data_IF_554176019767
#
_entry.id   IF_554176019767
#
_cell.length_a   1.000
_cell.length_b   1.000
_cell.length_c   1.000
_cell.angle_alpha   90.00
_cell.angle_beta   90.00
_cell.angle_gamma   90.00
#
_symmetry.space_group_name_H-M   'P 1'
#
loop_
_entity.id
_entity.type
_entity.pdbx_description
1 polymer ?
#
# COMPACT_ATOMS: atom_id res chain seq x y z
N UNK A 1 23.32 20.35 7.00
CA UNK A 1 22.48 20.67 8.49
C UNK A 1 21.59 21.95 8.46
N UNK A 2 21.49 23.40 8.06
CA UNK A 2 20.20 24.17 8.24
C UNK A 2 19.29 23.69 7.29
N UNK A 3 20.47 23.09 6.20
CA UNK A 3 18.75 23.12 5.19
C UNK A 3 18.01 21.74 5.20
N UNK A 4 18.69 20.44 5.54
CA UNK A 4 18.16 19.45 6.05
C UNK A 4 17.29 20.05 7.01
N UNK A 5 16.94 20.81 7.60
CA UNK A 5 15.88 21.12 8.78
C UNK A 5 15.22 21.84 8.10
N UNK A 6 14.89 22.78 7.44
CA UNK A 6 14.01 23.42 6.43
C UNK A 6 12.99 23.06 5.70
N UNK A 7 13.60 21.85 4.85
CA UNK A 7 13.23 20.61 4.12
C UNK A 7 12.07 19.93 4.83
N UNK A 8 12.51 19.13 5.76
CA UNK A 8 11.87 18.24 6.92
C UNK A 8 10.43 19.35 7.71
N UNK A 9 10.56 20.74 8.02
CA UNK A 9 9.51 21.76 8.64
C UNK A 9 9.02 21.61 7.35
N UNK A 10 8.92 21.92 5.70
CA UNK A 10 8.03 22.49 5.02
C UNK A 10 7.59 21.38 4.28
N UNK A 11 8.04 20.06 4.44
CA UNK A 11 7.35 18.72 4.33
C UNK A 11 6.56 18.35 5.24
N UNK A 12 6.77 18.37 6.46
CA UNK A 12 5.46 18.92 7.82
C UNK A 12 4.63 19.83 7.78
N UNK A 13 4.59 20.66 7.53
CA UNK A 13 3.42 21.22 7.05
C UNK A 13 2.57 21.10 5.88
N UNK A 14 2.85 20.82 4.86
CA UNK A 14 2.19 20.92 3.87
C UNK A 14 1.21 19.15 4.31
N UNK A 15 1.55 18.08 5.10
CA UNK A 15 0.82 17.32 5.36
C UNK A 15 -0.24 17.82 6.44
N UNK A 16 -0.22 18.63 6.97
CA UNK A 16 -1.15 19.01 7.85
C UNK A 16 -1.83 19.90 6.77
N UNK A 17 -1.88 20.94 6.24
CA UNK A 17 -2.60 21.29 5.24
C UNK A 17 -3.55 20.38 4.21
N UNK A 18 -2.83 19.04 3.77
CA UNK A 18 -3.17 18.46 2.72
C UNK A 18 -4.54 17.77 3.72
N UNK A 19 -4.14 17.13 4.85
CA UNK A 19 -4.97 16.49 5.60
C UNK A 19 -6.10 17.44 5.83
N UNK A 20 -6.11 18.51 6.40
CA UNK A 20 -7.35 19.49 6.87
C UNK A 20 -8.05 19.72 5.66
N UNK A 21 -7.54 19.79 4.02
CA UNK A 21 -8.77 19.98 2.98
C UNK A 21 -9.30 18.60 2.06
N UNK A 22 -8.77 18.08 3.15
CA UNK A 22 -9.54 16.44 2.49
C UNK A 22 -10.84 16.39 3.27
N UNK A 23 -11.26 17.36 4.39
CA UNK A 23 -12.53 17.31 5.00
C UNK A 23 -13.87 18.17 4.57
N UNK A 24 -13.47 18.68 3.52
CA UNK A 24 -14.29 19.62 3.31
C UNK A 24 -15.51 19.36 2.06
N UNK A 25 -15.85 17.90 1.63
CA UNK A 25 -16.38 17.59 0.45
C UNK A 25 -17.69 17.00 1.13
N UNK A 26 -18.89 16.91 1.30
CA UNK A 26 -20.01 16.19 1.99
C UNK A 26 -20.46 14.90 1.39
N UNK A 27 -20.29 15.06 -0.30
CA UNK A 27 -20.96 14.06 -0.91
C UNK A 27 -20.73 12.10 -0.63
N UNK A 28 -18.50 12.04 -1.16
CA UNK A 28 -18.86 10.89 -1.04
C UNK A 28 -16.92 10.32 -0.94
N UNK A 29 -16.28 11.55 -0.34
CA UNK A 29 -14.88 11.09 -0.07
C UNK A 29 -14.34 10.40 1.42
N UNK A 30 -15.01 10.27 2.10
CA UNK A 30 -14.67 9.33 3.45
C UNK A 30 -13.36 8.08 3.32
N UNK A 31 -13.69 7.35 2.53
CA UNK A 31 -12.97 6.05 2.11
C UNK A 31 -11.65 6.71 1.08
N UNK A 32 -11.72 7.45 0.58
CA UNK A 32 -10.48 7.83 -0.44
C UNK A 32 -9.72 9.00 0.30
N UNK A 33 -10.40 10.22 1.21
CA UNK A 33 -9.59 10.84 2.09
C UNK A 33 -8.53 10.00 3.14
N UNK A 34 -9.15 8.79 3.21
CA UNK A 34 -8.48 7.69 4.65
C UNK A 34 -7.32 7.19 3.84
N UNK A 35 -7.74 6.79 2.67
CA UNK A 35 -6.93 6.00 2.06
C UNK A 35 -5.71 6.95 1.28
N UNK A 36 -5.87 7.67 1.07
CA UNK A 36 -5.29 9.37 0.44
C UNK A 36 -3.96 9.47 2.09
N UNK A 37 -4.94 9.88 2.91
CA UNK A 37 -3.98 10.44 4.38
C UNK A 37 -3.49 8.99 4.46
N UNK A 38 -3.57 7.91 4.56
CA UNK A 38 -2.07 6.78 5.12
C UNK A 38 -1.40 7.05 4.06
N UNK A 39 -1.38 7.42 2.79
CA UNK A 39 -0.07 7.06 1.56
C UNK A 39 0.15 8.52 1.33
N UNK A 40 -0.26 9.31 2.03
CA UNK A 40 0.30 10.86 2.09
C UNK A 40 1.24 10.28 3.59
N UNK A 41 1.04 10.10 4.71
CA UNK A 41 1.88 9.92 5.41
C UNK A 41 3.14 8.85 5.16
N UNK A 42 2.95 7.76 4.78
CA UNK A 42 3.78 6.77 4.06
C UNK A 42 4.80 7.44 3.30
N UNK A 43 4.56 8.34 2.52
CA UNK A 43 5.42 8.99 1.58
C UNK A 43 5.79 10.04 2.18
N UNK A 44 5.57 11.04 3.44
CA UNK A 44 6.29 11.84 4.07
C UNK A 44 7.24 11.31 4.57
N UNK A 45 6.69 10.05 5.74
CA UNK A 45 7.82 9.43 6.33
C UNK A 45 9.05 8.51 5.82
N UNK A 46 8.97 8.52 4.31
CA UNK A 46 9.99 7.79 3.50
C UNK A 46 10.51 9.33 2.84
N UNK A 47 9.98 9.97 2.22
CA UNK A 47 10.78 11.08 2.34
C UNK A 47 11.49 11.40 3.15
N UNK A 48 11.43 11.80 4.59
CA UNK A 48 11.90 12.20 5.75
C UNK A 48 13.21 11.22 5.94
N UNK A 49 12.83 9.89 5.96
CA UNK A 49 14.21 8.66 6.25
C UNK A 49 14.89 8.84 5.05
N UNK A 50 14.72 9.16 3.88
CA UNK A 50 15.69 9.39 2.36
C UNK A 50 16.71 10.81 2.99
N UNK A 51 15.94 11.92 3.52
CA UNK A 51 16.86 13.06 3.59
C UNK A 51 17.82 13.17 4.59
N UNK A 52 16.82 12.45 5.64
CA UNK A 52 18.12 11.99 7.20
C UNK A 52 19.26 11.41 6.73
N UNK A 53 18.99 10.32 5.46
CA UNK A 53 20.25 9.53 5.08
C UNK A 53 19.71 8.50 5.81
N UNK A 54 18.88 7.73 6.84
CA UNK A 54 18.26 6.71 6.81
C UNK A 54 18.63 5.53 5.49
N UNK A 55 17.50 6.32 4.64
CA UNK A 55 17.62 5.32 3.27
C UNK A 55 18.71 5.91 2.19
N UNK A 56 19.59 5.09 2.08
CA UNK A 56 20.69 5.14 0.80
C UNK A 56 19.80 5.73 -0.58
N UNK A 57 19.87 6.58 -0.45
CA UNK A 57 19.18 7.27 -2.49
C UNK A 57 20.55 6.93 -3.48
N UNK A 58 20.50 6.15 -4.28
CA UNK A 58 21.38 5.90 -5.45
C UNK A 58 21.22 5.86 -6.63
N UNK A 59 20.94 6.61 -7.31
CA UNK A 59 20.57 6.51 -8.78
C UNK A 59 22.18 6.40 -9.67
N UNK A 60 21.55 5.25 -10.46
CA UNK A 60 22.62 5.13 -11.92
C UNK A 60 21.66 4.39 -13.10
N UNK A 61 22.37 4.88 -14.32
CA UNK A 61 21.98 4.00 -15.48
C UNK A 61 22.63 2.88 -16.05
N UNK A 62 23.77 2.44 -15.23
CA UNK A 62 24.60 1.40 -15.92
C UNK A 62 23.79 -0.15 -15.57
N UNK A 63 24.06 -0.57 -16.51
CA UNK A 63 23.93 -1.90 -16.76
C UNK A 63 23.28 -2.74 -16.05
N UNK A 64 22.49 -3.69 -15.47
CA UNK A 64 21.96 -4.40 -14.19
C UNK A 64 22.48 -6.04 -14.56
N UNK A 65 23.36 -6.64 -13.76
CA UNK A 65 23.98 -7.47 -13.81
C UNK A 65 22.91 -8.63 -12.69
N UNK A 66 22.29 -9.39 -13.35
CA UNK A 66 21.92 -10.91 -12.66
C UNK A 66 22.69 -11.65 -12.98
N UNK A 67 22.24 -12.93 -11.89
CA UNK A 67 23.20 -14.39 -12.00
C UNK A 67 22.87 -15.38 -13.10
N UNK A 68 22.36 -14.60 -14.64
CA UNK A 68 22.33 -15.26 -15.45
C UNK A 68 22.32 -14.37 -16.39
N UNK A 69 22.97 -12.97 -16.26
CA UNK A 69 23.74 -12.11 -17.41
C UNK A 69 23.23 -10.88 -16.98
N UNK A 70 24.19 -10.20 -17.60
CA UNK A 70 23.97 -8.72 -17.30
C UNK A 70 22.72 -7.80 -18.59
N UNK A 71 22.26 -7.17 -18.31
CA UNK A 71 20.63 -6.31 -19.10
C UNK A 71 20.81 -5.34 -19.09
N UNK A 72 20.62 -4.31 -19.84
CA UNK A 72 20.56 -2.85 -20.09
C UNK A 72 19.27 -2.05 -18.78
N UNK A 73 19.85 -1.20 -18.19
CA UNK A 73 18.99 -0.82 -17.25
C UNK A 73 17.02 -0.32 -17.64
N UNK A 74 17.33 -0.04 -18.76
CA UNK A 74 15.75 0.67 -18.95
C UNK A 74 14.97 -1.06 -19.15
N UNK A 75 15.39 -2.56 -19.08
CA UNK A 75 14.93 -3.91 -18.74
C UNK A 75 14.37 -3.55 -17.63
N UNK A 76 14.56 -3.64 -16.65
CA UNK A 76 14.29 -4.04 -15.42
C UNK A 76 13.08 -3.01 -14.90
N UNK A 77 13.38 -1.34 -15.25
CA UNK A 77 12.42 -0.33 -15.05
C UNK A 77 11.34 -0.65 -15.47
N UNK A 78 11.43 -1.06 -17.10
CA UNK A 78 9.84 -1.77 -17.82
C UNK A 78 8.94 -2.43 -17.24
N UNK A 79 10.42 -3.67 -16.51
CA UNK A 79 9.80 -4.83 -15.72
C UNK A 79 8.98 -4.52 -14.73
N UNK A 80 9.34 -3.45 -13.48
CA UNK A 80 8.51 -3.38 -12.44
C UNK A 80 7.40 -2.07 -13.08
N UNK A 81 7.03 -1.36 -14.19
CA UNK A 81 6.25 -1.08 -14.46
C UNK A 81 5.12 -1.41 -15.21
N UNK A 82 5.64 -2.66 -15.68
CA UNK A 82 4.72 -3.47 -16.84
C UNK A 82 4.12 -4.61 -15.80
N UNK A 83 4.67 -5.20 -15.06
CA UNK A 83 4.61 -6.52 -14.04
C UNK A 83 4.27 -6.07 -12.84
N UNK A 84 5.17 -5.18 -11.99
CA UNK A 84 4.51 -4.91 -10.93
C UNK A 84 3.35 -4.14 -10.36
N UNK A 85 3.51 -2.88 -11.50
CA UNK A 85 2.41 -2.09 -11.34
C UNK A 85 1.56 -2.29 -12.09
N UNK A 86 1.21 -2.21 -13.50
CA UNK A 86 0.00 -2.50 -14.32
C UNK A 86 -0.66 -3.52 -14.31
N UNK A 87 0.05 -4.47 -14.34
CA UNK A 87 -0.50 -6.27 -14.31
C UNK A 87 -1.12 -6.07 -13.11
N UNK A 88 -0.32 -6.06 -11.79
CA UNK A 88 -1.20 -6.54 -10.71
C UNK A 88 -1.83 -5.04 -10.32
N UNK A 89 -1.79 -3.87 -10.95
CA UNK A 89 -3.51 -3.41 -10.66
C UNK A 89 -4.31 -3.47 -11.47
N UNK A 90 -4.47 -4.09 -12.87
CA UNK A 90 -5.09 -4.51 -13.25
C UNK A 90 -5.88 -6.13 -12.56
N UNK A 91 -4.91 -6.67 -11.94
CA UNK A 91 -5.50 -7.64 -11.50
C UNK A 91 -5.89 -7.61 -10.55
N UNK A 92 -5.69 -6.70 -9.55
CA UNK A 92 -6.08 -6.26 -7.95
C UNK A 92 -7.60 -5.43 -8.20
N UNK A 93 -7.91 -5.04 -9.10
CA UNK A 93 -9.35 -4.40 -9.57
C UNK A 93 -10.21 -5.71 -9.83
N UNK A 94 -9.60 -6.09 -11.03
CA UNK A 94 -10.14 -7.59 -11.18
C UNK A 94 -10.99 -8.47 -9.70
N UNK A 95 -9.74 -9.00 -9.13
CA UNK A 95 -10.14 -8.90 -7.94
C UNK A 95 -11.38 -8.79 -7.13
N UNK A 96 -11.71 -7.49 -7.19
CA UNK A 96 -12.00 -6.71 -6.13
C UNK A 96 -13.85 -7.61 -7.11
N UNK A 97 -13.71 -7.61 -8.18
CA UNK A 97 -15.38 -8.04 -9.28
C UNK A 97 -15.57 -9.30 -9.25
N UNK A 98 -14.54 -10.75 -8.50
CA UNK A 98 -14.58 -11.75 -8.79
C UNK A 98 -14.62 -12.11 -7.59
N UNK A 99 -14.02 -11.94 -6.92
CA UNK A 99 -14.12 -12.06 -5.13
C UNK A 99 -15.04 -11.23 -4.25
N UNK A 100 -15.88 -12.13 -3.87
CA UNK A 100 -16.98 -11.35 -2.78
C UNK A 100 -16.26 -10.56 -1.53
N UNK A 101 -16.67 -9.82 -1.34
CA UNK A 101 -16.13 -8.51 0.15
C UNK A 101 -15.15 -9.40 0.72
N UNK A 102 -15.24 -10.57 1.68
CA UNK A 102 -14.48 -11.24 2.33
C UNK A 102 -13.14 -11.66 2.31
N UNK A 103 -13.16 -12.51 0.60
CA UNK A 103 -12.28 -13.01 0.05
C UNK A 103 -11.33 -12.41 -0.88
N UNK A 104 -11.66 -10.53 -0.85
CA UNK A 104 -10.86 -9.96 -1.64
C UNK A 104 -10.39 -9.32 -0.35
N UNK A 105 -11.00 -8.88 1.05
CA UNK A 105 -10.53 -8.56 2.08
C UNK A 105 -8.59 -9.18 2.70
N UNK A 106 -9.18 -10.70 3.10
CA UNK A 106 -8.10 -11.92 2.76
C UNK A 106 -7.11 -11.82 2.03
N UNK A 107 -7.32 -11.43 0.79
CA UNK A 107 -5.81 -11.50 -0.32
C UNK A 107 -5.19 -10.31 0.22
N UNK A 108 -5.95 -9.44 0.31
CA UNK A 108 -5.07 -8.34 0.41
C UNK A 108 -4.03 -7.86 1.90
N UNK A 109 -4.75 -8.53 2.36
CA UNK A 109 -4.12 -8.95 4.02
C UNK A 109 -2.77 -9.96 3.74
N UNK A 110 -3.11 -11.09 2.51
CA UNK A 110 -2.34 -12.44 2.49
C UNK A 110 -1.01 -11.43 1.12
N UNK A 111 -1.64 -10.75 0.76
CA UNK A 111 -0.27 -10.33 -0.40
C UNK A 111 0.59 -9.61 0.47
N UNK A 112 0.53 -8.78 1.34
CA UNK A 112 1.82 -8.70 2.49
C UNK A 112 2.59 -9.80 2.93
N UNK A 113 2.18 -10.94 3.70
CA UNK A 113 2.66 -11.90 4.31
C UNK A 113 3.61 -12.87 2.51
N UNK A 114 2.45 -12.80 1.73
CA UNK A 114 3.24 -13.13 0.56
C UNK A 114 4.31 -12.43 -0.09
N UNK A 115 4.90 -11.11 -0.05
CA UNK A 115 5.69 -10.58 -0.29
C UNK A 115 6.60 -10.50 0.13
N UNK A 116 7.15 -10.98 1.80
CA UNK A 116 7.85 -11.18 2.86
C UNK A 116 7.91 -11.64 2.42
N UNK A 117 7.39 -13.60 2.49
CA UNK A 117 7.97 -14.99 2.14
C UNK A 117 8.86 -14.84 0.73
N UNK A 118 8.33 -14.37 -0.57
CA UNK A 118 9.16 -14.17 -1.64
C UNK A 118 10.07 -13.28 -1.84
N UNK A 119 10.06 -12.43 -0.80
CA UNK A 119 11.50 -11.47 -0.33
C UNK A 119 12.81 -12.67 -0.20
N UNK A 120 11.95 -13.28 1.14
CA UNK A 120 13.32 -14.30 1.50
C UNK A 120 13.69 -15.20 0.71
N UNK A 121 12.55 -15.96 0.39
CA UNK A 121 12.48 -17.24 -0.41
C UNK A 121 13.43 -16.27 -1.90
N UNK A 122 13.42 -15.49 -2.81
CA UNK A 122 12.98 -14.85 -4.14
C UNK A 122 15.07 -14.44 -4.07
N UNK A 123 15.38 -13.44 -2.97
CA UNK A 123 16.32 -12.92 -2.48
C UNK A 123 17.32 -12.89 -1.42
N UNK A 124 16.95 -14.46 -0.61
CA UNK A 124 18.09 -14.60 0.70
C UNK A 124 17.96 -14.04 1.61
N UNK A 125 17.17 -13.08 1.87
CA UNK A 125 17.54 -11.92 2.91
C UNK A 125 16.53 -12.29 4.10
N UNK A 126 17.30 -12.84 5.19
CA UNK A 126 16.76 -13.46 5.81
C UNK A 126 15.79 -11.76 6.86
N UNK A 127 14.43 -11.65 7.62
CA UNK A 127 14.01 -10.66 7.73
C UNK A 127 14.38 -9.84 9.31
N UNK A 128 15.76 -8.39 9.12
CA UNK A 128 16.04 -8.08 10.19
C UNK A 128 15.17 -7.86 11.43
N UNK A 129 15.19 -7.96 12.73
CA UNK A 129 14.50 -8.11 13.95
C UNK A 129 13.46 -6.73 13.69
N UNK A 130 14.28 -5.71 13.19
CA UNK A 130 13.81 -4.55 12.88
C UNK A 130 12.47 -4.53 11.68
N UNK A 131 13.16 -5.20 10.81
CA UNK A 131 11.95 -5.49 9.80
C UNK A 131 10.79 -6.04 10.13
N UNK A 132 11.27 -7.79 10.71
CA UNK A 132 10.03 -8.08 11.36
C UNK A 132 9.19 -7.20 12.73
N UNK A 133 9.41 -6.71 13.31
CA UNK A 133 9.19 -5.60 14.14
C UNK A 133 7.91 -4.26 13.40
N UNK A 134 9.04 -4.09 11.86
CA UNK A 134 8.06 -3.00 11.13
C UNK A 134 6.73 -3.67 10.42
N UNK A 135 6.87 -4.63 10.33
CA UNK A 135 6.02 -5.77 9.78
C UNK A 135 4.74 -6.28 10.59
N UNK A 136 4.91 -6.16 11.81
CA UNK A 136 4.13 -5.85 13.19
C UNK A 136 3.23 -4.90 13.17
N UNK A 137 4.36 -3.73 13.05
CA UNK A 137 3.48 -2.53 13.01
C UNK A 137 2.32 -2.29 12.17
N UNK A 138 2.81 -2.60 10.84
CA UNK A 138 1.93 -2.12 9.90
C UNK A 138 0.74 -3.32 9.74
N UNK A 139 0.94 -4.48 10.46
CA UNK A 139 -0.20 -5.28 10.59
C UNK A 139 -1.15 -4.88 11.81
N UNK A 140 -0.57 -4.36 12.64
CA UNK A 140 -1.09 -3.62 13.91
C UNK A 140 -1.94 -2.67 13.29
N UNK A 141 -1.35 -1.51 12.29
CA UNK A 141 -2.14 -0.61 11.46
C UNK A 141 -3.39 -1.06 11.06
N UNK A 142 -3.35 -2.04 10.30
CA UNK A 142 -4.12 -2.79 9.73
C UNK A 142 -5.30 -3.44 9.92
N UNK A 143 -4.91 -4.18 11.25
CA UNK A 143 -6.44 -4.40 12.16
C UNK A 143 -6.88 -3.61 12.61
N UNK A 144 -6.43 -2.22 13.56
CA UNK A 144 -7.05 -1.31 13.35
C UNK A 144 -7.67 0.04 12.62
N UNK A 145 -7.62 -0.36 11.28
CA UNK A 145 -8.07 0.10 10.26
C UNK A 145 -9.22 -0.50 9.76
N UNK A 146 -9.19 -1.77 9.58
CA UNK A 146 -10.49 -2.91 9.73
C UNK A 146 -11.57 -2.66 10.16
N UNK A 147 -11.07 -2.48 12.02
CA UNK A 147 -12.05 -2.61 13.00
C UNK A 147 -12.74 -1.27 12.92
N UNK A 148 -12.12 -0.31 12.14
CA UNK A 148 -12.91 1.00 11.85
C UNK A 148 -13.92 1.08 10.91
N UNK A 149 -14.04 0.25 9.88
CA UNK A 149 -15.23 -0.34 8.69
C UNK A 149 -16.19 -0.49 9.29
N UNK A 150 -17.43 0.29 8.85
CA UNK A 150 -18.65 -0.14 9.31
C UNK A 150 -18.72 -1.79 8.55
N UNK A 151 -19.44 -2.64 9.26
CA UNK A 151 -20.02 -3.82 9.13
C UNK A 151 -21.22 -3.93 7.92
N UNK A 152 -20.69 -4.13 6.49
CA UNK A 152 -21.39 -4.04 5.25
C UNK A 152 -22.37 -4.88 5.80
N UNK A 153 -23.59 -4.50 5.97
CA UNK A 153 -24.78 -5.03 6.13
C UNK A 153 -25.01 -6.01 4.81
N UNK A 154 -25.12 -7.34 5.66
CA UNK A 154 -25.53 -8.56 4.86
C UNK A 154 -27.15 -7.82 4.55
N UNK A 155 -27.05 -7.04 3.20
CA UNK A 155 -28.52 -7.09 2.54
C UNK A 155 -28.38 -8.32 1.82
N UNK A 156 -29.24 -9.02 1.97
CA UNK A 156 -28.98 -10.29 0.78
C UNK A 156 -30.12 -11.44 1.18
N UNK A 157 -30.45 -11.45 2.19
CA UNK A 157 -31.75 -12.43 2.05
C UNK A 157 -32.87 -12.16 1.30
N UNK A 158 -33.12 -12.63 0.13
CA UNK A 158 -34.14 -12.17 -0.72
C UNK A 158 -35.38 -13.62 0.54
N UNK A 159 -36.20 -12.11 1.34
CA UNK A 159 -36.87 -12.70 1.19
C UNK A 159 -38.40 -13.31 0.44
N UNK A 160 -38.05 -14.70 0.50
CA UNK A 160 -38.94 -15.49 -0.16
C UNK A 160 -40.46 -15.12 0.51
N UNK A 161 -40.93 -14.00 0.13
CA UNK A 161 -42.84 -14.28 0.69
C UNK A 161 -43.32 -15.20 -0.19
N UNK A 162 -43.59 -16.15 0.94
CA UNK A 162 -44.24 -17.22 0.77
C UNK A 162 -45.36 -17.04 1.43
N UNK A 163 -45.95 -15.63 0.71
CA UNK A 163 -47.09 -15.48 0.36
C UNK A 163 -47.82 -16.35 0.35
N UNK A 164 -48.69 -17.52 1.10
CA UNK A 164 -49.83 -18.36 0.91
C UNK A 164 -50.21 -17.01 -0.13
N UNK A 165 -51.08 -17.38 -1.43
CA UNK A 165 -52.71 -17.34 -2.22
C UNK A 165 -53.51 -18.12 -1.37
N UNK A 166 -54.68 -17.70 -0.76
CA UNK A 166 -55.65 -18.57 -0.38
C UNK A 166 -56.48 -19.16 -0.67
#
# INVERSE_FOLDING_TARGET
MRVEDDVAERVVDLVDHLVARGEEHPAQPRSIALAGSGLLVGAVGLTVAGVVGILPIAWNTDDVTYRFGTVSWFVPVLAIGIIATALAYVLGIASTRLLGSRLASFIALAEVVAALLLGWLLLGQLPNLLQGLGAVLVLAGVVVAKLGEPAASVSGDPVLDFAETP
#
